data_IF_561109098154
#
_entry.id   IF_561109098154
#
_cell.length_a   1.000
_cell.length_b   1.000
_cell.length_c   1.000
_cell.angle_alpha   90.00
_cell.angle_beta   90.00
_cell.angle_gamma   90.00
#
_symmetry.space_group_name_H-M   'P 1'
#
loop_
_entity.id
_entity.type
_entity.pdbx_description
1 polymer ?
#
# COMPACT_ATOMS: atom_id res chain seq x y z
N UNK A 1 4.75 15.46 14.44
CA UNK A 1 4.03 15.11 13.39
C UNK A 1 2.80 14.90 14.37
N UNK A 2 1.25 14.74 14.45
CA UNK A 2 0.33 14.54 14.61
C UNK A 2 -0.13 13.16 14.94
N UNK A 3 -0.88 12.34 15.84
CA UNK A 3 -1.63 10.52 15.36
C UNK A 3 -2.36 11.27 14.52
N UNK A 4 -2.80 9.57 13.58
CA UNK A 4 -3.93 9.86 12.85
C UNK A 4 -5.04 10.01 13.08
N UNK A 5 -5.23 9.49 14.46
CA UNK A 5 -6.48 9.89 15.19
C UNK A 5 -7.13 11.07 16.02
N UNK A 6 -6.19 12.01 15.34
CA UNK A 6 -6.60 13.68 15.80
C UNK A 6 -6.65 13.93 14.79
N UNK A 7 -6.48 13.58 13.28
CA UNK A 7 -6.52 14.13 12.26
C UNK A 7 -7.48 13.29 11.10
N UNK A 8 -8.21 12.38 11.34
CA UNK A 8 -8.78 11.39 10.70
C UNK A 8 -9.70 10.49 11.33
N UNK A 9 -10.94 10.29 11.16
CA UNK A 9 -11.55 9.19 12.02
C UNK A 9 -11.35 8.00 12.37
N UNK A 10 -10.02 7.65 12.05
CA UNK A 10 -9.48 6.23 12.60
C UNK A 10 -9.54 6.28 14.07
N UNK A 11 -9.98 5.56 14.99
CA UNK A 11 -9.82 5.09 16.96
C UNK A 11 -8.59 4.29 16.48
N UNK A 12 -8.38 3.04 16.17
CA UNK A 12 -7.42 2.22 16.13
C UNK A 12 -6.71 1.96 14.78
N UNK A 13 -5.48 1.82 14.65
CA UNK A 13 -5.06 1.06 13.21
C UNK A 13 -3.39 0.47 14.00
N UNK A 14 -2.89 -0.53 12.59
CA UNK A 14 -1.87 -1.30 12.38
C UNK A 14 -1.13 -0.80 11.38
N UNK A 15 0.55 -0.85 11.42
CA UNK A 15 1.59 -1.17 10.20
C UNK A 15 2.22 -1.84 10.59
N UNK A 16 2.53 -2.87 9.32
CA UNK A 16 3.42 -3.66 9.17
C UNK A 16 3.88 -3.67 7.75
N UNK A 17 5.43 -3.86 8.69
CA UNK A 17 6.62 -3.73 7.66
C UNK A 17 7.74 -4.35 8.06
N UNK A 18 8.48 -4.76 6.93
CA UNK A 18 10.12 -5.21 6.80
C UNK A 18 11.26 -4.14 7.55
N UNK A 19 10.38 -2.69 7.04
CA UNK A 19 11.63 -1.84 7.20
C UNK A 19 11.20 -1.09 8.68
N UNK A 20 12.12 -0.98 8.97
CA UNK A 20 12.30 0.05 10.64
C UNK A 20 12.33 1.49 10.86
N UNK A 21 12.15 1.83 9.76
CA UNK A 21 11.82 3.18 9.35
C UNK A 21 10.56 3.32 9.04
N UNK A 22 9.44 2.88 8.46
CA UNK A 22 8.53 2.91 8.26
C UNK A 22 7.56 2.23 9.35
N UNK A 23 8.16 1.49 10.50
CA UNK A 23 7.64 1.08 11.70
C UNK A 23 7.59 2.46 12.53
N UNK A 24 8.79 3.01 12.69
CA UNK A 24 9.20 4.01 13.28
C UNK A 24 8.01 5.39 12.63
N UNK A 25 7.90 5.66 11.48
CA UNK A 25 6.57 6.65 11.11
C UNK A 25 5.46 5.85 11.94
N UNK A 26 5.11 4.93 11.77
CA UNK A 26 3.74 4.02 11.77
C UNK A 26 3.56 4.75 13.57
N UNK A 27 4.55 4.27 14.23
CA UNK A 27 4.15 4.66 15.92
C UNK A 27 4.02 5.80 16.07
N UNK A 28 5.09 7.03 15.29
CA UNK A 28 4.77 8.42 15.18
C UNK A 28 3.10 8.62 14.74
N UNK A 29 2.71 7.74 13.82
CA UNK A 29 1.23 8.10 13.55
C UNK A 29 0.33 7.34 14.34
N UNK A 30 0.59 6.81 15.49
CA UNK A 30 -0.36 6.16 16.59
C UNK A 30 -0.60 4.79 16.04
N UNK A 31 0.28 4.58 15.32
CA UNK A 31 -0.38 2.92 14.48
C UNK A 31 0.74 1.80 15.68
N UNK A 32 -0.66 0.59 15.94
CA UNK A 32 0.62 -0.46 16.72
C UNK A 32 1.44 -1.29 15.31
N UNK A 33 2.28 -1.43 15.96
CA UNK A 33 3.52 -2.38 15.21
C UNK A 33 2.93 -4.01 15.01
N UNK A 34 2.60 -4.22 13.80
CA UNK A 34 2.91 -5.94 13.42
C UNK A 34 3.90 -6.14 12.80
N UNK A 35 4.40 -7.02 14.10
CA UNK A 35 5.88 -7.63 13.43
C UNK A 35 5.26 -9.19 12.58
N UNK A 36 5.64 -9.26 11.26
CA UNK A 36 5.50 -10.66 10.24
C UNK A 36 6.66 -11.55 10.61
N UNK A 37 6.76 -12.90 10.86
CA UNK A 37 8.00 -13.64 11.08
C UNK A 37 8.39 -13.70 9.37
N UNK A 38 9.48 -13.87 9.05
CA UNK A 38 10.27 -14.12 7.87
C UNK A 38 10.02 -12.72 6.84
N UNK A 39 9.86 -11.25 7.45
CA UNK A 39 9.53 -10.35 6.51
C UNK A 39 10.42 -9.64 6.37
N UNK A 40 11.70 -10.09 5.24
CA UNK A 40 12.60 -9.75 4.96
C UNK A 40 12.94 -8.04 4.31
N UNK A 41 12.09 -8.08 3.55
CA UNK A 41 11.75 -6.59 2.46
C UNK A 41 12.16 -6.63 1.57
N UNK A 42 12.85 -8.18 1.36
CA UNK A 42 13.40 -8.48 0.00
C UNK A 42 12.35 -9.27 -1.22
N UNK A 43 12.92 -9.59 -2.10
CA UNK A 43 11.83 -10.20 -3.15
C UNK A 43 11.21 -11.64 -2.41
N UNK A 44 12.40 -12.46 -1.96
CA UNK A 44 12.02 -13.71 -0.51
C UNK A 44 10.74 -13.05 0.23
N UNK A 45 10.49 -12.01 0.89
CA UNK A 45 9.85 -11.59 1.95
C UNK A 45 8.59 -12.65 2.24
N UNK A 46 8.17 -12.78 3.44
CA UNK A 46 7.01 -13.55 3.99
C UNK A 46 5.71 -12.68 3.37
N UNK A 47 4.98 -12.86 1.87
CA UNK A 47 4.50 -12.53 1.70
C UNK A 47 2.94 -12.57 1.91
N UNK A 48 2.29 -13.90 2.32
CA UNK A 48 1.69 -14.66 2.67
C UNK A 48 1.09 -14.03 4.11
N UNK A 49 2.10 -14.14 5.14
CA UNK A 49 2.39 -13.39 6.12
C UNK A 49 1.87 -12.44 6.47
N UNK A 50 1.97 -11.72 5.93
CA UNK A 50 2.13 -9.98 5.56
C UNK A 50 0.78 -9.96 5.16
N UNK A 51 -0.17 -10.92 4.43
CA UNK A 51 -1.31 -10.49 3.80
C UNK A 51 -2.20 -11.31 4.64
N UNK A 52 -2.10 -12.30 5.29
CA UNK A 52 -3.21 -13.04 6.79
C UNK A 52 -2.23 -11.76 7.35
N UNK A 53 -1.77 -11.06 8.47
CA UNK A 53 -1.34 -10.22 9.09
C UNK A 53 -2.21 -9.04 9.03
N UNK A 54 -2.59 -8.16 7.92
CA UNK A 54 -3.24 -6.98 7.59
C UNK A 54 -4.86 -7.79 7.46
N UNK A 55 -4.99 -8.72 7.19
CA UNK A 55 -6.33 -9.73 6.96
C UNK A 55 -7.02 -9.81 8.97
N UNK A 56 -5.94 -10.18 9.49
CA UNK A 56 -5.97 -10.36 11.17
C UNK A 56 -6.28 -9.23 11.17
N UNK A 57 -5.46 -8.00 11.46
CA UNK A 57 -5.99 -6.89 12.27
C UNK A 57 -6.81 -5.95 11.55
N UNK A 58 -7.21 -5.98 10.19
CA UNK A 58 -8.44 -5.63 10.02
C UNK A 58 -9.92 -5.72 10.56
N UNK A 59 -9.54 -6.97 10.80
CA UNK A 59 -10.71 -7.57 12.27
C UNK A 59 -10.87 -6.78 13.28
N UNK A 60 -10.03 -6.28 13.76
CA UNK A 60 -10.01 -5.13 15.39
C UNK A 60 -9.10 -4.05 14.91
N UNK A 61 -9.42 -3.32 13.93
CA UNK A 61 -8.41 -2.10 13.59
C UNK A 61 -9.20 -1.53 12.66
N UNK A 62 -9.24 0.01 12.28
CA UNK A 62 -10.20 0.34 11.35
C UNK A 62 -9.09 1.04 10.51
N UNK A 63 -8.21 1.06 10.18
CA UNK A 63 -6.91 1.07 9.29
C UNK A 63 -5.55 -0.01 9.48
N UNK A 64 -5.59 -0.45 8.29
CA UNK A 64 -4.10 -1.22 8.40
C UNK A 64 -3.37 -0.15 7.25
N UNK A 65 -2.31 0.41 7.32
CA UNK A 65 -1.22 0.01 6.48
C UNK A 65 0.11 -0.65 6.53
N UNK A 66 -0.20 -1.79 5.28
CA UNK A 66 0.41 -2.80 4.94
C UNK A 66 1.48 -2.11 3.57
N UNK A 67 2.54 -2.70 4.29
CA UNK A 67 4.24 -2.16 3.47
C UNK A 67 4.85 -3.39 3.20
N UNK A 68 5.25 -3.16 1.42
CA UNK A 68 5.71 -4.01 0.76
C UNK A 68 7.15 -3.33 0.20
N UNK A 69 8.10 -3.36 0.57
CA UNK A 69 9.34 -3.14 0.46
C UNK A 69 10.19 -3.68 -1.24
N UNK A 70 9.81 -4.43 -1.73
CA UNK A 70 11.34 -5.47 -2.42
C UNK A 70 10.76 -4.93 -3.94
N UNK A 71 9.96 -4.08 -4.45
CA UNK A 71 9.67 -3.12 -5.53
C UNK A 71 10.78 -2.11 -5.52
N UNK A 72 10.88 -1.33 -4.39
CA UNK A 72 11.86 -0.59 -3.86
C UNK A 72 13.55 -0.96 -4.37
N UNK A 73 13.87 -2.16 -3.93
CA UNK A 73 15.31 -2.59 -3.77
C UNK A 73 15.89 -2.96 -4.96
N UNK A 74 14.60 -3.90 -5.36
CA UNK A 74 14.72 -3.87 -7.50
C UNK A 74 15.17 -2.64 -8.08
N UNK A 75 14.34 -1.68 -7.60
CA UNK A 75 15.06 -0.28 -8.38
C UNK A 75 16.50 0.25 -8.12
N UNK A 76 16.58 0.05 -7.18
CA UNK A 76 18.25 0.43 -6.75
C UNK A 76 18.85 -0.50 -7.10
N UNK A 77 18.91 -1.61 -7.06
CA UNK A 77 19.61 -2.66 -8.23
C UNK A 77 19.43 -2.52 -9.81
N UNK A 78 18.66 -1.45 -10.22
CA UNK A 78 18.15 -1.56 -11.30
C UNK A 78 18.60 -3.18 -12.44
N UNK A 79 17.57 -3.69 -11.77
CA UNK A 79 16.99 -5.27 -12.11
C UNK A 79 16.00 -5.06 -12.42
N UNK A 80 15.33 -4.44 -13.79
CA UNK A 80 14.43 -4.62 -14.34
C UNK A 80 13.09 -5.77 -14.50
N UNK A 81 13.97 -6.99 -14.60
CA UNK A 81 13.07 -8.46 -14.41
C UNK A 81 12.76 -8.72 -13.20
N UNK A 82 13.67 -8.55 -12.15
CA UNK A 82 13.35 -8.78 -10.91
C UNK A 82 12.36 -7.89 -10.34
N UNK A 83 12.09 -6.54 -10.58
CA UNK A 83 11.18 -5.18 -10.59
C UNK A 83 10.15 -5.75 -10.99
N UNK A 84 9.97 -6.18 -11.91
CA UNK A 84 8.44 -6.64 -12.94
C UNK A 84 8.05 -7.73 -12.32
N UNK A 85 8.86 -9.11 -11.34
CA UNK A 85 8.59 -9.83 -10.46
C UNK A 85 8.42 -9.88 -8.86
N UNK A 86 8.61 -8.93 -8.53
CA UNK A 86 7.89 -7.60 -7.27
C UNK A 86 6.58 -7.33 -7.47
N UNK A 87 6.12 -6.94 -8.48
CA UNK A 87 4.65 -5.80 -8.97
C UNK A 87 4.06 -7.42 -9.25
N UNK A 88 4.72 -8.07 -9.80
CA UNK A 88 3.52 -9.57 -10.24
C UNK A 88 3.62 -9.76 -8.29
N UNK A 89 4.29 -10.34 -8.18
CA UNK A 89 4.08 -10.57 -6.16
C UNK A 89 3.03 -9.86 -5.53
N UNK A 90 3.18 -8.80 -5.23
CA UNK A 90 2.30 -7.75 -5.00
C UNK A 90 1.03 -7.93 -5.58
N UNK A 91 0.65 -7.96 -7.02
CA UNK A 91 -0.63 -8.24 -7.34
C UNK A 91 -1.36 -9.34 -6.79
N UNK A 92 -0.46 -10.41 -6.82
CA UNK A 92 -1.12 -12.17 -6.97
C UNK A 92 -0.95 -12.79 -6.01
N UNK A 93 0.35 -12.26 -4.51
CA UNK A 93 0.42 -12.90 -2.97
C UNK A 93 0.32 -11.83 -2.28
N UNK A 94 -0.21 -10.31 -2.41
CA UNK A 94 -1.24 -9.39 -1.58
C UNK A 94 -1.96 -9.08 -1.81
N UNK A 95 -2.47 -8.21 -2.76
CA UNK A 95 -3.66 -7.61 -3.31
C UNK A 95 -5.00 -8.84 -3.68
N UNK A 96 -4.68 -9.43 -4.77
CA UNK A 96 -5.38 -10.58 -5.00
C UNK A 96 -6.07 -11.33 -3.34
N UNK A 97 -5.12 -11.78 -2.42
CA UNK A 97 -5.03 -12.61 -1.41
C UNK A 97 -6.62 -11.77 -0.49
N UNK A 98 -5.81 -10.19 -0.04
CA UNK A 98 -7.05 -9.24 0.46
C UNK A 98 -7.93 -9.15 -0.25
N UNK A 99 -7.95 -8.48 -1.50
CA UNK A 99 -9.36 -8.33 -1.86
C UNK A 99 -10.78 -9.59 -2.43
N UNK A 100 -10.23 -10.70 -2.24
CA UNK A 100 -10.40 -12.05 -2.61
C UNK A 100 -11.45 -11.87 -1.17
N UNK A 101 -10.37 -11.79 0.12
CA UNK A 101 -10.96 -12.37 1.36
C UNK A 101 -11.99 -11.11 1.75
N UNK A 102 -11.64 -9.72 1.77
CA UNK A 102 -12.63 -8.53 2.33
C UNK A 102 -13.73 -8.66 1.24
N UNK A 103 -13.63 -8.91 -0.04
CA UNK A 103 -14.77 -8.83 -0.43
C UNK A 103 -16.01 -9.91 -0.31
N UNK A 104 -16.03 -10.81 0.76
CA UNK A 104 -16.75 -11.94 1.20
C UNK A 104 -17.09 -11.19 2.63
N UNK A 105 -16.63 -10.21 3.22
CA UNK A 105 -17.16 -9.56 4.38
C UNK A 105 -18.12 -8.94 4.25
N UNK A 106 -18.71 -8.60 5.75
CA UNK A 106 -20.35 -8.25 5.52
C UNK A 106 -19.79 -6.68 5.69
N UNK A 107 -18.70 -6.59 6.12
CA UNK A 107 -18.06 -5.30 6.55
C UNK A 107 -17.27 -4.35 5.42
N UNK A 108 -18.18 -3.39 4.60
CA UNK A 108 -17.00 -2.82 3.73
C UNK A 108 -15.85 -2.68 3.78
N UNK A 109 -14.56 -2.87 3.15
CA UNK A 109 -13.57 -2.66 3.14
C UNK A 109 -13.07 -1.23 1.52
N UNK A 110 -12.35 -0.77 2.41
CA UNK A 110 -11.88 0.12 1.28
C UNK A 110 -10.30 -0.14 0.94
N UNK A 111 -9.91 -0.39 -0.05
CA UNK A 111 -8.47 -0.48 -0.25
C UNK A 111 -7.81 0.64 -0.84
N UNK A 112 -6.88 0.84 -0.47
CA UNK A 112 -5.80 1.72 -1.81
C UNK A 112 -4.19 1.06 -1.81
N UNK A 113 -4.11 1.22 -3.19
CA UNK A 113 -3.12 0.90 -3.50
C UNK A 113 -2.26 1.67 -4.25
N UNK A 114 -0.86 2.06 -3.64
CA UNK A 114 0.17 2.73 -4.24
C UNK A 114 1.58 2.88 -3.67
N UNK A 115 2.50 3.29 -4.66
CA UNK A 115 3.91 3.41 -3.89
C UNK A 115 3.96 4.82 -3.07
N UNK A 116 5.06 4.92 -2.48
CA UNK A 116 5.31 6.32 -1.77
C UNK A 116 6.32 6.71 -2.47
N UNK A 117 7.06 6.37 -3.86
CA UNK A 117 7.68 7.01 -4.50
C UNK A 117 8.15 6.42 -5.51
N UNK A 118 8.40 7.28 -6.81
CA UNK A 118 9.20 5.95 -7.77
C UNK A 118 10.84 6.01 -7.68
N UNK A 119 11.27 5.06 -8.06
CA UNK A 119 12.58 4.49 -8.25
C UNK A 119 12.86 3.70 -9.33
N UNK A 120 13.42 4.44 -10.44
CA UNK A 120 13.55 3.61 -11.79
C UNK A 120 14.72 3.60 -11.95
N UNK A 121 14.53 2.15 -12.37
CA UNK A 121 15.58 1.15 -12.52
C UNK A 121 16.95 1.79 -13.39
N UNK A 122 16.82 2.77 -14.00
CA UNK A 122 17.63 2.94 -14.88
C UNK A 122 18.45 4.42 -14.10
N UNK A 123 18.24 4.82 -12.72
CA UNK A 123 18.53 5.90 -12.14
C UNK A 123 18.86 5.14 -11.07
N UNK A 124 18.69 4.11 -10.24
CA UNK A 124 18.55 3.61 -9.11
C UNK A 124 18.52 4.47 -8.03
N UNK A 125 17.73 5.53 -7.94
CA UNK A 125 17.36 6.05 -6.62
C UNK A 125 15.86 6.75 -6.98
N UNK A 126 16.11 7.22 -6.10
CA UNK A 126 13.95 8.33 -5.91
C UNK A 126 13.98 9.37 -6.31
N UNK A 127 13.45 9.41 -7.73
CA UNK A 127 12.80 10.62 -8.21
C UNK A 127 11.10 11.52 -7.81
N UNK A 128 11.41 12.49 -8.32
CA UNK A 128 10.12 13.08 -7.26
C UNK A 128 8.71 12.94 -8.52
N UNK A 129 8.69 12.03 -9.34
CA UNK A 129 7.44 11.86 -9.91
C UNK A 129 6.33 11.66 -9.49
N UNK A 130 4.84 11.94 -9.79
CA UNK A 130 3.69 11.59 -9.13
C UNK A 130 3.47 9.56 -9.52
N UNK A 131 3.16 9.11 -8.63
CA UNK A 131 3.04 8.15 -8.47
C UNK A 131 1.33 7.60 -8.34
N UNK A 132 1.45 6.33 -9.71
CA UNK A 132 0.11 6.13 -9.63
C UNK A 132 -0.76 5.48 -8.01
N UNK A 133 -1.64 5.64 -8.22
CA UNK A 133 -2.57 4.74 -7.09
C UNK A 133 -4.16 4.57 -7.79
N UNK A 134 -4.69 3.67 -6.77
CA UNK A 134 -6.29 2.81 -6.92
C UNK A 134 -6.22 3.05 -5.88
N UNK A 135 -8.27 3.37 -5.44
CA UNK A 135 -9.03 3.28 -4.63
C UNK A 135 -9.86 2.20 -4.71
N UNK A 136 -10.46 1.16 -4.18
CA UNK A 136 -11.56 0.48 -4.13
C UNK A 136 -12.70 0.18 -3.27
N UNK A 137 -13.38 0.29 -3.22
CA UNK A 137 -14.66 -0.15 -1.92
C UNK A 137 -15.71 -0.82 -2.86
N UNK A 138 -16.35 -1.56 -2.06
CA UNK A 138 -17.70 -2.33 -2.48
C UNK A 138 -18.64 -1.39 -2.48
N UNK A 139 -18.97 -1.21 -3.70
CA UNK A 139 -20.36 -0.13 -4.82
C UNK A 139 -19.62 1.13 -4.85
N UNK A 140 -18.48 1.79 -4.75
CA UNK A 140 -17.52 2.58 -5.83
C UNK A 140 -17.82 2.63 -7.48
N UNK A 141 -18.40 3.25 -7.71
CA UNK A 141 -18.33 4.00 -9.22
C UNK A 141 -17.11 3.98 -10.24
N UNK A 142 -17.18 3.30 -10.82
CA UNK A 142 -15.77 2.95 -11.62
C UNK A 142 -15.57 4.10 -12.50
N UNK A 143 -14.43 4.40 -12.56
CA UNK A 143 -14.29 5.29 -13.80
C UNK A 143 -13.68 4.70 -15.19
N UNK A 144 -13.32 5.60 -16.29
CA UNK A 144 -12.52 4.69 -17.69
C UNK A 144 -11.54 4.08 -17.21
N UNK A 145 -11.04 4.01 -16.59
CA UNK A 145 -9.11 3.07 -16.28
C UNK A 145 -9.42 2.30 -16.38
N UNK A 146 -8.88 1.31 -17.25
CA UNK A 146 -8.79 -0.70 -16.68
C UNK A 146 -7.46 -1.24 -16.41
N UNK A 147 -6.82 -0.24 -16.56
CA UNK A 147 -4.97 -1.06 -16.69
C UNK A 147 -4.24 -0.14 -15.14
N UNK A 148 -3.57 -0.57 -14.38
CA UNK A 148 -3.19 0.14 -13.12
C UNK A 148 -1.02 0.53 -13.65
N UNK A 149 -1.02 1.60 -14.62
CA UNK A 149 0.20 1.86 -14.47
C UNK A 149 0.33 3.70 -14.55
N UNK A 150 1.55 3.82 -14.81
CA UNK A 150 1.90 5.39 -14.57
C UNK A 150 1.10 6.22 -15.62
N UNK A 151 1.12 5.74 -16.76
CA UNK A 151 -0.34 6.30 -18.15
C UNK A 151 -1.33 5.99 -18.22
N UNK A 152 -1.97 4.97 -17.96
CA UNK A 152 -3.38 4.70 -17.64
C UNK A 152 -3.84 5.72 -16.68
N UNK A 153 -2.93 5.71 -15.40
CA UNK A 153 -3.57 6.64 -14.16
C UNK A 153 -3.61 8.26 -14.35
N UNK A 154 -3.05 8.55 -15.30
CA UNK A 154 -3.32 10.11 -15.27
C UNK A 154 -4.67 10.14 -15.94
N UNK A 155 -5.60 9.20 -16.36
CA UNK A 155 -6.86 9.51 -16.64
C UNK A 155 -7.73 9.22 -15.62
N UNK A 156 -7.38 8.97 -14.81
CA UNK A 156 -8.22 8.38 -13.00
C UNK A 156 -9.00 9.31 -12.61
N UNK A 157 -10.13 9.54 -12.49
CA UNK A 157 -11.46 10.43 -11.77
C UNK A 157 -10.28 11.80 -11.07
N UNK A 158 -9.79 10.71 -9.93
CA UNK A 158 -9.08 12.00 -8.91
C UNK A 158 -8.08 12.99 -9.62
N UNK A 159 -7.64 12.53 -10.60
CA UNK A 159 -6.49 13.84 -10.83
C UNK A 159 -5.39 13.46 -9.53
N UNK A 160 -4.76 15.26 -10.21
CA UNK A 160 -3.19 14.63 -9.43
C UNK A 160 -3.37 15.36 -8.12
N UNK A 161 -3.48 14.62 -7.11
CA UNK A 161 -3.29 14.67 -5.58
C UNK A 161 -1.44 15.09 -5.29
N UNK A 162 -2.10 15.94 -4.18
CA UNK A 162 -0.83 16.77 -3.37
C UNK A 162 -0.48 16.80 -2.26
N UNK A 163 0.12 16.36 -1.06
CA UNK A 163 0.22 16.06 0.41
C UNK A 163 -0.76 15.08 0.71
N UNK A 164 -1.77 15.57 1.87
CA UNK A 164 -2.62 14.99 2.38
C UNK A 164 -3.85 15.22 2.05
N UNK A 165 -4.49 15.68 0.03
CA UNK A 165 -4.89 15.27 -0.23
C UNK A 165 -6.08 13.87 -0.20
N UNK A 166 -4.85 13.08 -0.60
CA UNK A 166 -5.00 11.78 -1.19
C UNK A 166 -5.55 11.21 -0.01
N UNK A 167 -5.29 11.44 1.55
CA UNK A 167 -6.10 10.32 2.63
C UNK A 167 -7.71 11.34 3.43
N UNK A 168 -7.64 12.69 2.50
CA UNK A 168 -8.40 13.22 2.46
C UNK A 168 -10.10 12.94 1.42
N UNK A 169 -9.93 12.57 0.35
CA UNK A 169 -10.26 11.42 -0.55
C UNK A 169 -10.48 9.68 -0.36
N UNK A 170 -9.56 9.44 0.70
CA UNK A 170 -9.45 8.30 0.82
C UNK A 170 -10.61 7.47 2.10
N UNK A 171 -10.35 8.58 3.28
CA UNK A 171 -10.63 8.18 4.50
C UNK A 171 -12.32 9.36 5.49
N UNK A 172 -12.48 10.16 4.11
CA UNK A 172 -13.86 11.02 4.10
C UNK A 172 -14.80 10.81 2.94
#
# INVERSE_FOLDING_TARGET
MQPLNKKYPIQKGAVISAVDLIRGIGVYAGLEVIQVEGATGLYDTNYEGKARAALDALKENDFVFLHIEASDEAGHEGDVDLKVRTIEYLDSRIVKPIFEETSTWDEPVTIAVLPDHPTPCAIRTHTRDAVPFVVYHKGIEPDSVKTYDEFAAKKGVFGLLRGDEFMKNLIL
#
